data_IF_840169054369
#
_entry.id   IF_840169054369
#
_cell.length_a   1.000
_cell.length_b   1.000
_cell.length_c   1.000
_cell.angle_alpha   90.00
_cell.angle_beta   90.00
_cell.angle_gamma   90.00
#
_symmetry.space_group_name_H-M   'P 1'
#
loop_
_entity.id
_entity.type
_entity.pdbx_description
1 polymer ?
#
# COMPACT_ATOMS: atom_id res chain seq x y z
N UNK A 1 35.62 56.30 -44.56
CA UNK A 1 34.93 56.81 -43.38
C UNK A 1 33.92 55.94 -42.84
N UNK A 2 34.04 54.66 -42.10
CA UNK A 2 32.54 53.80 -41.57
C UNK A 2 32.69 54.05 -40.38
N UNK A 3 31.40 53.98 -40.10
CA UNK A 3 30.47 54.27 -38.68
C UNK A 3 30.67 52.95 -38.02
N UNK A 4 30.74 53.29 -36.51
CA UNK A 4 31.88 52.07 -35.79
C UNK A 4 30.08 51.55 -35.20
N UNK A 5 29.91 50.29 -35.61
CA UNK A 5 28.48 49.69 -35.46
C UNK A 5 29.23 48.92 -33.78
N UNK A 6 29.94 49.04 -33.42
CA UNK A 6 30.48 48.37 -31.84
C UNK A 6 29.95 48.30 -30.53
N UNK A 7 28.87 49.14 -30.48
CA UNK A 7 28.08 49.44 -28.93
C UNK A 7 27.02 48.88 -29.06
N UNK A 8 26.27 47.73 -30.13
CA UNK A 8 24.95 47.53 -30.12
C UNK A 8 25.29 46.22 -30.04
N UNK A 9 26.32 45.31 -30.85
CA UNK A 9 26.43 43.92 -30.77
C UNK A 9 26.89 43.29 -29.16
N UNK A 10 28.03 44.78 -28.73
CA UNK A 10 28.23 43.97 -27.30
C UNK A 10 27.41 44.01 -26.18
N UNK A 11 26.26 44.90 -26.26
CA UNK A 11 24.72 45.34 -25.42
C UNK A 11 24.18 44.00 -25.68
N UNK A 12 23.99 43.68 -26.89
CA UNK A 12 23.18 42.50 -27.56
C UNK A 12 23.72 40.99 -27.07
N UNK A 13 24.62 40.74 -26.80
CA UNK A 13 25.83 39.41 -26.49
C UNK A 13 25.79 39.70 -25.01
N UNK A 14 25.76 40.48 -24.24
CA UNK A 14 25.60 40.75 -22.74
C UNK A 14 24.05 40.42 -21.89
N UNK A 15 23.25 40.78 -22.79
CA UNK A 15 21.70 40.64 -22.41
C UNK A 15 21.42 39.56 -22.90
N UNK A 16 21.89 38.08 -23.81
CA UNK A 16 21.64 37.05 -24.46
C UNK A 16 22.24 36.32 -23.51
N UNK A 17 23.81 36.40 -22.67
CA UNK A 17 24.07 35.96 -21.52
C UNK A 17 23.55 36.01 -20.14
N UNK A 18 23.00 37.35 -19.71
CA UNK A 18 22.57 37.43 -18.47
C UNK A 18 20.95 36.52 -18.83
N UNK A 19 20.47 36.36 -19.26
CA UNK A 19 18.88 35.42 -19.76
C UNK A 19 18.88 33.92 -20.19
N UNK A 20 20.57 33.30 -20.38
CA UNK A 20 20.88 31.84 -20.85
C UNK A 20 21.51 31.53 -19.37
N UNK A 21 22.11 32.39 -18.47
CA UNK A 21 22.48 32.20 -17.36
C UNK A 21 21.60 31.95 -16.13
N UNK A 22 20.20 32.60 -16.18
CA UNK A 22 18.85 32.43 -15.26
C UNK A 22 18.82 30.69 -15.00
N UNK A 23 19.10 30.01 -16.17
CA UNK A 23 18.45 28.45 -16.01
C UNK A 23 19.10 27.45 -15.63
N UNK A 24 20.23 27.68 -15.04
CA UNK A 24 21.61 27.13 -14.51
C UNK A 24 21.40 26.68 -12.91
N UNK A 25 20.39 27.98 -12.89
CA UNK A 25 20.79 28.54 -10.61
C UNK A 25 19.40 27.80 -10.38
N UNK A 26 18.77 27.17 -11.11
CA UNK A 26 17.12 26.30 -11.01
C UNK A 26 18.06 24.76 -10.23
N UNK A 27 19.05 24.55 -9.82
CA UNK A 27 19.16 23.30 -8.64
C UNK A 27 18.62 23.75 -7.29
N UNK A 28 17.62 22.88 -7.37
CA UNK A 28 17.25 22.88 -5.64
C UNK A 28 18.07 22.62 -4.58
N UNK A 29 18.40 24.26 -4.14
CA UNK A 29 19.52 24.32 -2.76
C UNK A 29 19.27 23.51 -1.88
N UNK A 30 19.99 22.04 -2.10
CA UNK A 30 19.66 21.05 -0.67
C UNK A 30 20.56 21.69 -0.10
N UNK A 31 19.43 22.08 1.10
CA UNK A 31 20.01 22.85 2.83
C UNK A 31 21.41 21.94 3.47
N UNK A 32 22.22 22.60 3.78
CA UNK A 32 23.39 22.31 4.38
C UNK A 32 22.68 21.55 5.81
N UNK A 33 21.56 21.28 6.24
CA UNK A 33 21.05 20.99 7.03
C UNK A 33 20.86 19.69 6.16
N UNK A 34 20.96 18.99 5.16
CA UNK A 34 21.23 17.26 4.62
C UNK A 34 22.51 17.05 4.46
N UNK A 35 23.31 17.55 4.86
CA UNK A 35 24.75 16.92 5.30
C UNK A 35 25.09 16.79 6.18
N UNK A 36 24.40 16.99 7.67
CA UNK A 36 24.68 16.02 8.61
C UNK A 36 23.66 15.76 9.24
N UNK A 37 23.17 14.20 8.42
CA UNK A 37 22.38 13.31 9.02
C UNK A 37 22.61 11.79 9.06
N UNK A 38 22.05 10.63 9.91
CA UNK A 38 22.89 9.42 10.07
C UNK A 38 23.14 8.37 9.05
N UNK A 39 23.65 7.58 9.71
CA UNK A 39 24.50 6.74 8.84
C UNK A 39 23.82 5.72 7.78
N UNK A 40 22.92 6.45 7.15
CA UNK A 40 22.00 5.84 6.03
C UNK A 40 21.82 6.55 4.80
N UNK A 41 22.55 6.74 3.75
CA UNK A 41 22.77 7.68 2.54
C UNK A 41 21.49 7.85 1.66
N UNK A 42 20.66 6.66 2.38
CA UNK A 42 19.37 6.22 1.80
C UNK A 42 18.27 7.25 2.00
N UNK A 43 17.97 8.33 0.66
CA UNK A 43 17.03 8.70 0.87
C UNK A 43 15.12 7.99 0.96
N UNK A 44 14.60 8.61 1.51
CA UNK A 44 12.78 8.14 2.26
C UNK A 44 12.42 7.63 0.55
N UNK A 45 12.62 7.91 -0.44
CA UNK A 45 11.79 7.65 -1.52
C UNK A 45 12.52 6.43 -1.92
N UNK A 46 13.43 6.20 -1.73
CA UNK A 46 14.25 4.81 -1.95
C UNK A 46 13.97 3.53 -0.65
N UNK A 47 14.12 4.05 0.60
CA UNK A 47 13.15 3.04 1.56
C UNK A 47 11.97 2.77 1.37
N UNK A 48 10.91 3.57 0.93
CA UNK A 48 9.91 3.35 0.48
C UNK A 48 9.54 2.22 -0.07
N UNK A 49 10.38 2.59 -1.21
CA UNK A 49 10.28 1.70 -2.48
C UNK A 49 10.76 0.45 -2.55
N UNK A 50 11.89 0.07 -1.49
CA UNK A 50 12.76 -1.54 -0.91
C UNK A 50 11.55 -1.89 -0.48
N UNK A 51 10.85 -1.30 0.78
CA UNK A 51 9.44 -1.68 1.56
C UNK A 51 8.73 -2.57 0.94
N UNK A 52 8.41 -1.47 -0.02
CA UNK A 52 7.14 -1.99 -0.69
C UNK A 52 7.48 -3.23 -1.77
N UNK A 53 8.26 -3.29 -2.24
CA UNK A 53 9.04 -4.27 -2.74
C UNK A 53 8.41 -5.60 -1.92
N UNK A 54 9.00 -6.00 -1.03
CA UNK A 54 8.52 -6.99 -0.30
C UNK A 54 7.18 -7.59 -0.54
N UNK A 55 6.01 -6.55 -0.59
CA UNK A 55 4.82 -7.00 -0.29
C UNK A 55 3.74 -8.19 -1.04
N UNK A 56 4.70 -7.75 -2.97
CA UNK A 56 4.10 -8.85 -3.79
C UNK A 56 4.87 -10.19 -2.95
N UNK A 57 6.29 -10.11 -2.76
CA UNK A 57 6.96 -11.27 -2.59
C UNK A 57 6.47 -12.20 -1.41
N UNK A 58 6.01 -11.27 0.11
CA UNK A 58 6.11 -11.63 1.27
C UNK A 58 4.63 -12.25 1.19
N UNK A 59 3.55 -11.84 0.31
CA UNK A 59 2.30 -12.13 0.31
C UNK A 59 1.90 -13.56 -0.42
N UNK A 60 2.34 -13.73 -1.42
CA UNK A 60 3.03 -15.21 -2.46
C UNK A 60 3.63 -15.90 -1.09
N UNK A 61 4.94 -15.84 -0.55
CA UNK A 61 5.31 -16.96 0.40
C UNK A 61 4.48 -17.42 1.31
N UNK A 62 3.44 -16.42 2.04
CA UNK A 62 2.79 -16.64 3.24
C UNK A 62 1.44 -17.50 2.80
N UNK A 63 1.00 -17.25 1.53
CA UNK A 63 0.14 -17.89 0.55
C UNK A 63 0.29 -19.26 0.35
N UNK A 64 1.65 -19.48 -0.16
CA UNK A 64 2.27 -20.90 -0.79
C UNK A 64 2.25 -21.58 0.50
N UNK A 65 3.05 -20.98 1.64
CA UNK A 65 3.38 -21.47 3.36
C UNK A 65 1.69 -22.27 3.68
N UNK A 66 0.52 -21.65 3.63
CA UNK A 66 -1.06 -21.82 4.31
C UNK A 66 -0.96 -22.87 3.48
N UNK A 67 -0.45 -22.99 1.73
CA UNK A 67 -1.18 -24.02 1.02
C UNK A 67 -0.60 -25.40 1.14
N UNK A 68 0.69 -25.13 1.62
CA UNK A 68 1.19 -26.34 1.55
C UNK A 68 1.00 -27.02 3.11
N UNK A 69 0.77 -26.24 3.87
CA UNK A 69 0.56 -26.59 5.00
C UNK A 69 -0.95 -27.42 5.10
N UNK A 70 -2.06 -26.83 4.56
CA UNK A 70 -3.43 -27.02 4.22
C UNK A 70 -3.12 -28.71 3.64
N UNK A 71 -2.47 -28.62 2.26
CA UNK A 71 -2.69 -30.17 1.17
C UNK A 71 -1.70 -31.26 2.06
N UNK A 72 -0.56 -31.11 2.44
CA UNK A 72 0.28 -31.63 3.45
C UNK A 72 -0.34 -32.34 4.63
N UNK A 73 -1.06 -31.61 5.08
CA UNK A 73 -1.48 -32.00 6.64
C UNK A 73 -2.62 -33.40 6.59
N UNK A 74 -3.24 -33.31 5.66
CA UNK A 74 -4.20 -33.84 5.35
C UNK A 74 -5.13 -33.90 5.89
N UNK A 75 -5.70 -33.04 7.05
CA UNK A 75 -6.47 -32.58 7.78
C UNK A 75 -7.29 -31.80 7.70
N UNK A 76 -8.70 -31.80 7.34
CA UNK A 76 -9.70 -30.87 7.03
C UNK A 76 -9.83 -29.69 8.39
N UNK A 77 -9.43 -30.20 9.05
CA UNK A 77 -9.52 -29.02 10.28
C UNK A 77 -8.15 -27.75 9.95
N UNK A 78 -6.67 -28.28 9.49
CA UNK A 78 -5.98 -27.20 9.42
C UNK A 78 -5.99 -26.73 7.94
N UNK A 79 -6.75 -27.46 7.12
CA UNK A 79 -7.03 -26.61 6.04
C UNK A 79 -8.13 -25.48 6.14
N UNK A 80 -9.44 -25.55 6.91
CA UNK A 80 -9.91 -24.70 7.40
C UNK A 80 -9.40 -23.48 7.95
N UNK A 81 -8.48 -24.13 8.86
CA UNK A 81 -7.41 -22.91 9.81
C UNK A 81 -5.94 -22.33 8.83
N UNK A 82 -5.39 -22.90 8.23
CA UNK A 82 -4.79 -22.22 6.98
C UNK A 82 -5.53 -21.52 5.92
N UNK A 83 -6.82 -21.71 5.28
CA UNK A 83 -7.70 -20.90 4.83
C UNK A 83 -7.74 -19.79 5.47
N UNK A 84 -8.21 -19.50 6.77
CA UNK A 84 -8.25 -18.64 7.67
C UNK A 84 -7.19 -17.75 8.17
N UNK A 85 -6.07 -18.72 8.12
CA UNK A 85 -4.25 -17.77 8.27
C UNK A 85 -4.09 -17.01 7.10
N UNK A 86 -4.59 -17.51 5.65
CA UNK A 86 -4.01 -16.60 4.78
C UNK A 86 -4.80 -15.81 4.29
N UNK A 87 -5.75 -16.00 4.51
CA UNK A 87 -7.19 -14.73 4.57
C UNK A 87 -7.01 -13.11 5.11
N UNK A 88 -6.85 -13.99 6.31
CA UNK A 88 -5.88 -12.47 7.28
C UNK A 88 -4.78 -12.35 6.66
N UNK A 89 -3.39 -12.95 7.11
CA UNK A 89 -2.20 -12.79 7.45
C UNK A 89 -1.95 -11.84 5.93
N UNK A 90 -2.35 -12.71 4.73
CA UNK A 90 -1.77 -11.68 3.52
C UNK A 90 -2.42 -10.32 3.57
N UNK A 91 -3.52 -9.54 3.53
CA UNK A 91 -4.05 -8.47 3.78
C UNK A 91 -3.23 -7.32 4.61
N UNK A 92 -3.13 -8.38 5.77
CA UNK A 92 -2.24 -7.66 7.16
C UNK A 92 -0.88 -7.47 6.79
N UNK A 93 -0.52 -7.94 6.02
CA UNK A 93 1.50 -8.34 5.65
C UNK A 93 1.21 -6.74 4.68
N UNK A 94 0.15 -7.16 3.43
CA UNK A 94 0.15 -5.80 2.70
C UNK A 94 -0.38 -4.48 3.28
N UNK A 95 -0.81 -4.66 4.34
CA UNK A 95 -1.56 -3.05 4.95
C UNK A 95 0.12 -2.83 5.49
N UNK A 96 0.44 -3.52 6.11
CA UNK A 96 2.31 -3.32 6.89
C UNK A 96 3.18 -2.52 6.29
N UNK A 97 3.53 -3.07 5.20
CA UNK A 97 4.58 -2.81 4.05
C UNK A 97 3.93 -1.42 3.31
N UNK A 98 2.67 -1.37 3.35
CA UNK A 98 2.07 -0.08 2.29
C UNK A 98 2.22 1.26 3.35
N UNK A 99 2.49 1.08 4.70
CA UNK A 99 2.47 1.92 5.47
C UNK A 99 2.73 3.48 5.01
N UNK A 100 2.72 4.59 5.02
CA UNK A 100 3.42 5.64 5.16
C UNK A 100 4.97 6.33 5.12
N UNK A 101 5.18 5.74 6.17
CA UNK A 101 6.70 5.47 6.89
C UNK A 101 6.96 4.51 6.49
N UNK A 102 8.47 4.10 5.85
CA UNK A 102 8.62 3.28 5.87
C UNK A 102 9.69 2.50 7.10
N UNK A 103 9.83 2.72 7.49
CA UNK A 103 10.52 2.57 8.99
C UNK A 103 9.41 2.05 9.94
N UNK A 104 8.26 2.58 10.17
CA UNK A 104 6.91 2.19 10.58
C UNK A 104 6.20 1.19 9.94
N UNK A 105 6.11 0.59 8.81
CA UNK A 105 5.99 -0.43 7.96
C UNK A 105 7.07 -1.48 8.35
N UNK A 106 8.35 -1.25 8.01
CA UNK A 106 9.15 -2.32 8.56
C UNK A 106 9.23 -2.97 9.78
N UNK A 107 9.10 -2.27 11.06
CA UNK A 107 8.46 -2.60 12.74
C UNK A 107 7.45 -3.24 12.60
N UNK A 108 6.20 -3.09 11.90
CA UNK A 108 5.00 -3.69 12.12
C UNK A 108 4.60 -4.58 11.01
N UNK A 109 5.77 -4.97 10.34
CA UNK A 109 6.08 -6.15 9.71
C UNK A 109 6.21 -7.00 10.24
N UNK A 110 7.82 -6.93 10.70
CA UNK A 110 8.52 -7.64 11.65
C UNK A 110 7.92 -7.79 12.45
N UNK A 111 7.20 -7.27 13.67
CA UNK A 111 6.06 -7.82 14.27
C UNK A 111 4.99 -8.81 13.81
N UNK A 112 4.69 -8.32 13.13
CA UNK A 112 3.54 -9.31 12.65
C UNK A 112 4.08 -10.79 12.10
N UNK A 113 5.42 -10.74 11.79
CA UNK A 113 5.87 -12.01 11.06
C UNK A 113 6.29 -12.81 12.52
N UNK A 114 6.74 -11.87 13.36
CA UNK A 114 7.00 -12.99 14.85
C UNK A 114 5.65 -13.29 15.43
N UNK A 115 4.72 -12.69 15.57
CA UNK A 115 3.32 -12.89 15.95
C UNK A 115 2.93 -13.95 15.01
N UNK A 116 3.21 -14.01 14.04
CA UNK A 116 2.47 -15.35 13.23
C UNK A 116 2.86 -16.38 13.39
N UNK A 117 4.33 -16.55 13.40
CA UNK A 117 5.24 -17.71 14.38
C UNK A 117 4.67 -17.93 15.75
N UNK A 118 4.55 -17.15 16.36
CA UNK A 118 3.92 -17.59 17.74
C UNK A 118 2.61 -18.20 17.76
N UNK A 119 1.86 -17.76 16.90
CA UNK A 119 0.64 -18.24 16.39
C UNK A 119 0.43 -19.83 15.67
N UNK A 120 1.47 -19.60 14.75
CA UNK A 120 1.13 -21.09 13.92
C UNK A 120 0.80 -22.74 14.75
N UNK A 121 1.34 -22.89 15.59
CA UNK A 121 1.47 -24.15 16.55
C UNK A 121 0.09 -24.43 16.98
N UNK A 122 -0.84 -23.01 17.62
CA UNK A 122 -2.42 -22.87 17.92
C UNK A 122 -3.21 -23.04 16.96
N UNK A 123 -2.90 -22.23 15.71
CA UNK A 123 -3.65 -22.86 14.60
C UNK A 123 -3.53 -23.52 13.51
N UNK A 124 -2.21 -24.34 13.75
CA UNK A 124 -2.50 -25.43 13.31
C UNK A 124 -2.34 -27.23 14.11
N UNK A 125 -2.85 -27.06 15.07
CA UNK A 125 -2.77 -28.03 16.12
C UNK A 125 -2.47 -29.44 15.25
N UNK A 126 -3.64 -29.58 14.68
CA UNK A 126 -3.38 -31.20 13.95
C UNK A 126 -2.14 -31.34 12.83
N UNK A 127 -1.20 -30.48 12.53
CA UNK A 127 -0.03 -30.55 11.49
C UNK A 127 1.23 -31.59 12.33
N UNK A 128 1.51 -32.22 11.23
CA UNK A 128 2.85 -33.14 11.51
C UNK A 128 4.09 -31.99 12.63
N UNK A 129 4.54 -32.24 13.67
CA UNK A 129 6.13 -31.33 13.30
C UNK A 129 7.01 -30.85 12.66
N UNK A 130 7.20 -32.21 11.53
CA UNK A 130 8.20 -31.90 10.44
C UNK A 130 6.82 -30.46 9.61
N UNK A 131 5.79 -30.47 9.09
CA UNK A 131 5.36 -29.80 8.61
C UNK A 131 5.31 -28.30 9.24
N UNK A 132 4.99 -28.35 10.53
CA UNK A 132 4.73 -26.73 11.49
C UNK A 132 6.47 -26.66 11.06
N UNK A 133 7.27 -27.32 10.96
CA UNK A 133 8.79 -26.86 11.27
C UNK A 133 9.46 -25.95 10.01
N UNK A 134 9.24 -26.80 9.01
CA UNK A 134 8.97 -25.80 7.37
C UNK A 134 8.48 -25.04 7.43
N UNK A 135 7.19 -24.61 8.10
CA UNK A 135 6.44 -23.21 8.04
C UNK A 135 7.20 -22.14 8.58
N UNK A 136 7.46 -22.62 9.50
CA UNK A 136 8.05 -21.67 10.75
C UNK A 136 9.18 -21.51 9.99
N UNK A 137 9.97 -22.31 9.59
CA UNK A 137 11.28 -21.63 9.03
C UNK A 137 11.06 -20.83 7.86
N UNK A 138 9.93 -20.94 7.04
CA UNK A 138 9.38 -19.73 5.97
C UNK A 138 9.31 -18.40 6.27
N UNK A 139 8.78 -18.53 7.84
CA UNK A 139 8.74 -17.43 8.43
C UNK A 139 10.00 -16.87 9.18
N UNK A 140 10.51 -17.65 9.87
CA UNK A 140 11.99 -17.13 10.21
C UNK A 140 12.56 -16.40 8.91
N UNK A 141 12.61 -16.97 7.84
CA UNK A 141 13.21 -16.87 6.56
C UNK A 141 13.21 -15.26 6.11
N UNK A 142 11.38 -14.45 6.08
CA UNK A 142 10.79 -13.66 5.76
C UNK A 142 11.19 -12.62 6.64
N UNK A 143 11.24 -12.88 8.28
CA UNK A 143 11.75 -11.78 9.27
C UNK A 143 13.19 -11.96 8.79
N UNK A 144 14.41 -12.88 8.50
CA UNK A 144 15.63 -12.52 8.49
C UNK A 144 15.40 -11.03 7.61
N UNK A 145 14.94 -11.03 6.21
CA UNK A 145 14.85 -10.13 5.14
C UNK A 145 14.27 -9.40 5.49
N UNK A 146 13.31 -8.80 6.66
CA UNK A 146 12.63 -7.96 7.45
C UNK A 146 14.75 -7.12 8.06
N UNK A 147 14.78 -7.90 8.87
CA UNK A 147 16.36 -7.75 9.70
C UNK A 147 17.18 -7.09 8.34
N UNK A 148 17.72 -7.46 7.46
CA UNK A 148 18.37 -7.35 6.77
C UNK A 148 18.02 -5.73 5.95
N UNK A 149 16.91 -5.10 5.85
CA UNK A 149 15.92 -4.23 5.23
C UNK A 149 16.33 -3.10 6.94
N UNK A 150 16.11 -3.77 7.87
CA UNK A 150 16.04 -2.78 8.82
C UNK A 150 17.71 -2.27 9.65
N UNK A 151 18.80 -3.53 8.89
CA UNK A 151 20.25 -3.04 8.92
C UNK A 151 20.44 -2.17 7.82
N UNK A 152 19.72 -1.65 6.53
CA UNK A 152 20.50 -1.14 5.80
C UNK A 152 19.70 0.62 6.21
N UNK A 153 18.30 0.44 6.78
CA UNK A 153 17.90 1.44 6.70
C UNK A 153 18.52 2.36 8.44
N UNK A 154 19.19 1.16 9.21
CA UNK A 154 19.51 1.73 10.72
C UNK A 154 21.16 2.20 10.14
N UNK A 155 21.75 1.74 9.29
CA UNK A 155 22.84 1.36 9.41
C UNK A 155 24.12 0.55 10.98
N UNK A 156 22.88 -0.30 11.08
CA UNK A 156 23.49 -1.00 12.42
C UNK A 156 23.63 -1.99 12.18
N UNK A 157 24.97 -2.87 12.14
CA UNK A 157 25.50 -4.26 12.12
C UNK A 157 24.01 -5.12 13.53
N UNK A 158 24.65 -4.98 14.23
CA UNK A 158 23.72 -5.30 15.26
C UNK A 158 22.41 -5.20 15.56
N UNK A 159 21.61 -6.11 15.49
CA UNK A 159 20.09 -6.00 15.76
C UNK A 159 19.59 -6.83 16.31
N UNK A 160 20.16 -7.37 17.04
CA UNK A 160 19.88 -7.91 18.37
C UNK A 160 18.88 -7.28 19.59
N UNK A 161 19.19 -6.08 20.09
CA UNK A 161 18.53 -5.81 20.63
C UNK A 161 17.08 -5.13 20.03
N UNK A 162 16.66 -4.54 18.86
CA UNK A 162 15.61 -4.56 17.80
C UNK A 162 14.47 -5.53 18.01
N UNK A 163 15.29 -6.57 17.57
CA UNK A 163 14.95 -8.30 17.23
C UNK A 163 14.14 -8.75 19.03
N UNK A 164 15.07 -8.79 20.25
CA UNK A 164 14.22 -8.93 21.75
C UNK A 164 13.30 -8.02 21.59
N UNK A 165 13.26 -6.91 21.64
CA UNK A 165 11.91 -6.15 21.78
C UNK A 165 11.11 -6.51 20.75
N UNK A 166 10.93 -6.90 19.33
CA UNK A 166 10.26 -6.99 18.67
C UNK A 166 9.38 -8.37 19.33
N UNK A 167 9.85 -9.30 19.47
CA UNK A 167 9.65 -10.62 19.97
C UNK A 167 8.92 -10.69 21.15
N UNK A 168 9.66 -9.64 22.27
CA UNK A 168 9.03 -9.80 23.26
C UNK A 168 7.59 -8.68 23.53
N UNK A 169 7.56 -7.99 22.65
CA UNK A 169 6.15 -7.53 21.67
C UNK A 169 5.28 -8.08 20.91
N UNK A 170 5.91 -8.77 20.51
CA UNK A 170 4.73 -9.81 19.68
C UNK A 170 3.95 -11.58 21.14
N UNK A 171 4.71 -11.45 21.99
CA UNK A 171 4.25 -12.90 22.73
C UNK A 171 3.71 -11.66 23.76
N UNK A 172 3.21 -10.53 24.37
CA UNK A 172 2.63 -9.50 25.03
C UNK A 172 1.47 -9.06 23.93
N UNK A 173 1.12 -9.23 23.22
CA UNK A 173 0.18 -8.73 22.40
C UNK A 173 -0.25 -10.20 21.38
N UNK A 174 -0.49 -11.42 21.58
CA UNK A 174 -0.99 -12.09 20.95
C UNK A 174 -2.21 -12.29 19.85
N UNK A 175 -2.14 -12.89 18.69
CA UNK A 175 -2.94 -12.75 17.64
C UNK A 175 -4.26 -13.26 18.34
N UNK A 176 -5.04 -12.62 18.91
CA UNK A 176 -6.66 -13.62 19.58
C UNK A 176 -7.71 -13.39 18.68
N UNK A 177 -7.85 -12.74 17.55
CA UNK A 177 -8.95 -12.38 16.61
C UNK A 177 -8.27 -11.93 15.37
N UNK A 178 -9.31 -10.90 14.33
CA UNK A 178 -9.19 -10.72 13.13
C UNK A 178 -8.31 -9.56 13.38
N UNK A 179 -7.05 -9.99 11.96
CA UNK A 179 -6.11 -9.70 11.73
C UNK A 179 -6.17 -7.73 12.08
N UNK A 180 -7.88 -7.20 11.16
CA UNK A 180 -8.05 -5.79 11.53
C UNK A 180 -7.90 -5.33 12.37
N UNK A 181 -8.22 -5.47 13.76
CA UNK A 181 -8.31 -5.30 14.76
C UNK A 181 -6.67 -5.48 15.96
N UNK A 182 -5.67 -5.69 14.92
CA UNK A 182 -4.76 -5.82 15.40
C UNK A 182 -4.11 -4.38 16.44
N UNK A 183 -3.30 -4.75 17.33
CA UNK A 183 -2.62 -3.21 17.56
C UNK A 183 -1.70 -2.76 16.83
N UNK A 184 -1.61 -1.58 17.27
CA UNK A 184 -0.77 -0.98 16.52
C UNK A 184 0.61 -0.84 16.91
N UNK A 185 1.71 -0.85 16.28
CA UNK A 185 3.47 -0.82 16.79
C UNK A 185 3.58 0.57 16.61
N UNK A 186 2.99 1.35 16.71
CA UNK A 186 3.39 2.80 17.02
C UNK A 186 4.42 3.00 18.62
N UNK A 187 3.69 2.29 19.81
CA UNK A 187 4.49 2.22 20.68
C UNK A 187 5.79 1.44 20.65
N UNK A 188 5.96 0.83 20.22
CA UNK A 188 7.24 -0.61 19.84
C UNK A 188 7.92 0.77 19.34
N UNK A 189 7.75 1.03 17.80
CA UNK A 189 8.14 2.12 17.17
C UNK A 189 8.94 2.92 18.13
N UNK A 190 8.57 3.84 18.99
CA UNK A 190 8.99 5.11 19.75
C UNK A 190 9.60 4.61 20.54
N UNK A 191 9.91 3.13 21.31
CA UNK A 191 10.72 2.48 22.14
C UNK A 191 12.01 2.52 21.11
N UNK A 192 11.94 2.04 20.25
CA UNK A 192 13.15 1.66 19.06
C UNK A 192 13.76 3.03 18.87
N UNK A 193 13.09 3.91 18.53
CA UNK A 193 14.11 4.98 17.53
C UNK A 193 14.72 5.37 18.92
N UNK A 194 14.27 5.25 20.22
CA UNK A 194 15.19 5.85 21.40
C UNK A 194 16.94 4.99 21.70
N UNK A 195 16.49 3.75 21.03
CA UNK A 195 17.74 2.85 21.07
C UNK A 195 18.77 3.21 19.65
N UNK A 196 18.09 3.27 18.26
CA UNK A 196 18.79 3.50 17.54
C UNK A 196 19.27 4.83 17.33
N UNK A 197 19.08 5.76 18.22
CA UNK A 197 19.70 6.96 18.36
C UNK A 197 19.00 7.82 16.60
N UNK A 198 19.72 8.94 17.17
CA UNK A 198 19.27 10.48 16.03
C UNK A 198 19.06 10.30 14.66
N UNK A 199 19.41 8.65 13.71
CA UNK A 199 19.46 8.73 12.49
C UNK A 199 18.15 8.13 11.95
N UNK A 200 16.71 7.13 13.08
CA UNK A 200 15.58 7.32 12.38
C UNK A 200 14.86 8.51 12.43
N UNK A 201 15.34 9.66 13.42
CA UNK A 201 14.62 11.02 13.73
C UNK A 201 14.44 12.08 12.42
N UNK A 202 15.53 11.43 11.34
CA UNK A 202 15.67 12.29 10.27
C UNK A 202 14.98 12.00 9.16
N UNK A 203 14.33 10.66 9.15
CA UNK A 203 13.63 10.09 7.97
C UNK A 203 12.13 10.30 8.49
N UNK A 204 11.78 11.10 9.58
CA UNK A 204 10.05 11.65 9.56
C UNK A 204 9.60 12.65 9.14
N UNK A 205 10.93 13.65 8.52
CA UNK A 205 10.67 15.01 8.19
C UNK A 205 9.56 15.41 7.12
N UNK A 206 9.83 14.20 6.04
CA UNK A 206 8.98 14.76 5.08
C UNK A 206 7.88 13.46 4.50
N UNK A 207 6.95 12.97 4.56
CA UNK A 207 6.16 11.99 3.99
C UNK A 207 5.00 12.36 3.43
N UNK A 208 4.98 12.83 1.75
CA UNK A 208 4.40 12.86 1.27
C UNK A 208 3.97 11.67 0.51
N UNK A 209 2.91 11.62 0.37
CA UNK A 209 2.77 9.91 -0.11
C UNK A 209 2.90 10.77 -1.81
N UNK A 210 3.14 9.30 -2.67
CA UNK A 210 3.11 9.94 -4.69
C UNK A 210 2.39 8.98 -4.90
N UNK A 211 1.67 9.60 -6.10
CA UNK A 211 0.93 9.24 -6.97
C UNK A 211 1.23 7.75 -7.39
N UNK A 212 2.66 7.50 -7.69
CA UNK A 212 3.07 5.99 -7.87
C UNK A 212 2.85 4.98 -6.98
N UNK A 213 3.01 5.52 -5.38
CA UNK A 213 3.06 4.38 -4.77
C UNK A 213 1.29 4.08 -4.48
N UNK A 214 0.20 5.15 -4.39
CA UNK A 214 -1.09 4.51 -4.84
C UNK A 214 -1.47 4.04 -5.95
N UNK A 215 -0.30 4.08 -6.71
CA UNK A 215 -0.89 2.92 -8.28
C UNK A 215 -0.20 1.78 -7.67
N UNK A 216 1.06 2.02 -7.29
CA UNK A 216 1.10 0.46 -6.75
C UNK A 216 0.68 -0.62 -5.84
N UNK A 217 -0.16 0.52 -5.10
CA UNK A 217 -1.04 -0.29 -4.13
C UNK A 217 -1.97 -0.86 -4.80
N UNK A 218 -2.79 0.19 -6.04
CA UNK A 218 -3.97 -0.11 -6.39
C UNK A 218 -3.43 -1.87 -7.19
N UNK A 219 -2.37 -1.79 -8.06
CA UNK A 219 -1.92 -3.19 -8.66
C UNK A 219 -2.12 -4.27 -7.69
N UNK A 220 -1.05 -4.03 -6.86
CA UNK A 220 -1.15 -5.08 -5.51
C UNK A 220 -2.30 -5.60 -4.89
N UNK A 221 -3.53 -4.32 -4.63
CA UNK A 221 -5.24 -5.09 -4.55
C UNK A 221 -5.42 -5.49 -5.69
N UNK A 222 -5.94 -4.73 -6.94
CA UNK A 222 -6.54 -5.45 -8.15
C UNK A 222 -5.93 -7.00 -8.33
N UNK A 223 -4.52 -7.22 -8.26
CA UNK A 223 -3.84 -8.68 -8.17
C UNK A 223 -4.03 -9.87 -7.12
N UNK A 224 -4.71 -9.23 -6.37
CA UNK A 224 -5.23 -9.99 -4.74
C UNK A 224 -6.56 -10.20 -4.16
N UNK A 225 -7.15 -8.66 -5.20
CA UNK A 225 -8.67 -9.08 -4.42
C UNK A 225 -9.35 -10.32 -4.94
N UNK A 226 -9.18 -10.67 -6.44
CA UNK A 226 -9.91 -11.75 -6.60
C UNK A 226 -9.72 -13.04 -5.61
N UNK A 227 -8.25 -13.28 -5.60
CA UNK A 227 -8.07 -14.31 -4.92
C UNK A 227 -8.64 -14.15 -3.18
N UNK A 228 -8.47 -13.21 -2.35
CA UNK A 228 -9.20 -12.69 -1.29
C UNK A 228 -10.62 -13.12 -1.29
N UNK A 229 -11.27 -12.29 -1.88
CA UNK A 229 -13.03 -12.77 -2.20
C UNK A 229 -12.82 -14.52 -2.37
N UNK A 230 -12.13 -15.11 -3.55
CA UNK A 230 -12.62 -16.42 -3.30
C UNK A 230 -12.11 -17.12 -1.83
N UNK A 231 -10.82 -16.78 -1.15
CA UNK A 231 -10.69 -17.37 0.28
C UNK A 231 -12.20 -16.88 1.07
N UNK A 232 -12.62 -15.65 1.01
CA UNK A 232 -13.52 -15.20 1.80
C UNK A 232 -14.84 -16.08 1.98
N UNK A 233 -15.00 -16.43 0.39
CA UNK A 233 -16.06 -17.14 -0.06
C UNK A 233 -15.88 -18.82 0.59
N UNK A 234 -15.07 -18.77 0.02
CA UNK A 234 -14.46 -20.53 0.58
C UNK A 234 -14.54 -20.49 2.15
N UNK A 235 -14.14 -19.51 2.86
CA UNK A 235 -14.53 -19.49 4.23
C UNK A 235 -15.71 -19.43 5.25
N UNK A 236 -16.89 -19.16 4.43
CA UNK A 236 -18.39 -18.84 4.51
C UNK A 236 -19.13 -19.82 4.15
N UNK A 237 -18.29 -20.96 2.96
CA UNK A 237 -19.21 -21.92 2.70
C UNK A 237 -18.19 -22.95 3.78
N UNK A 238 -16.93 -22.85 4.19
CA UNK A 238 -16.78 -23.92 5.21
C UNK A 238 -17.56 -23.71 6.63
N UNK A 239 -17.54 -22.33 7.03
CA UNK A 239 -18.06 -22.12 8.15
C UNK A 239 -19.43 -22.07 8.21
N UNK A 240 -20.41 -22.32 6.97
CA UNK A 240 -21.97 -22.93 6.53
C UNK A 240 -22.08 -24.01 6.85
N UNK A 241 -20.92 -25.06 6.84
CA UNK A 241 -20.86 -26.32 6.57
C UNK A 241 -20.30 -27.06 8.14
N UNK A 242 -19.87 -26.35 8.84
CA UNK A 242 -19.45 -26.29 10.24
C UNK A 242 -20.26 -25.89 11.05
N UNK A 243 -21.53 -25.35 10.78
CA UNK A 243 -22.40 -24.57 11.79
C UNK A 243 -23.46 -25.61 12.13
N UNK A 244 -23.33 -26.12 13.36
CA UNK A 244 -24.03 -26.57 14.51
C UNK A 244 -25.65 -27.41 14.38
N UNK A 245 -26.10 -26.45 13.16
CA UNK A 245 -27.29 -26.93 12.82
C UNK A 245 -27.23 -27.79 11.62
N UNK A 246 -26.44 -27.07 10.79
CA UNK A 246 -26.39 -28.31 9.29
C UNK A 246 -25.49 -29.84 9.86
N UNK A 247 -24.39 -30.06 11.08
CA UNK A 247 -23.34 -30.82 11.47
C UNK A 247 -24.27 -31.66 11.86
N UNK A 248 -25.62 -31.51 13.02
CA UNK A 248 -26.87 -31.83 13.25
C UNK A 248 -27.39 -32.58 12.17
N UNK A 249 -28.06 -31.33 11.73
CA UNK A 249 -28.94 -31.97 10.52
C UNK A 249 -28.29 -33.32 9.45
N UNK A 250 -26.80 -33.00 9.24
CA UNK A 250 -26.12 -34.18 8.57
C UNK A 250 -26.08 -35.51 9.58
N UNK A 251 -26.09 -35.30 10.52
CA UNK A 251 -25.72 -36.21 11.43
C UNK A 251 -27.10 -37.51 11.89
N UNK A 252 -28.43 -36.69 11.45
CA UNK A 252 -29.67 -36.98 11.84
C UNK A 252 -30.03 -37.55 10.72
N UNK A 253 -29.84 -37.11 9.27
CA UNK A 253 -29.99 -37.94 7.97
C UNK A 253 -29.08 -39.21 7.84
N UNK A 254 -27.53 -39.14 8.68
CA UNK A 254 -26.80 -40.25 8.75
C UNK A 254 -27.53 -41.55 9.42
N UNK A 255 -28.37 -40.60 10.91
CA UNK A 255 -28.88 -42.03 11.86
C UNK A 255 -29.83 -42.42 10.69
N UNK A 256 -30.90 -41.66 10.38
CA UNK A 256 -31.92 -42.35 9.79
C UNK A 256 -31.84 -42.92 8.28
N UNK A 257 -31.10 -42.77 7.70
CA UNK A 257 -30.07 -43.58 6.65
C UNK A 257 -29.96 -45.24 7.32
N UNK A 258 -29.18 -45.03 8.43
CA UNK A 258 -28.76 -46.73 8.82
C UNK A 258 -30.39 -46.98 9.63
N UNK A 259 -31.27 -46.66 10.04
CA UNK A 259 -32.39 -46.50 10.26
C UNK A 259 -33.01 -47.50 9.60
N UNK A 260 -32.97 -46.85 8.27
CA UNK A 260 -33.63 -47.09 6.75
C UNK A 260 -32.81 -48.58 6.17
N UNK A 261 -31.62 -48.64 6.42
CA UNK A 261 -30.68 -49.65 6.03
C UNK A 261 -31.57 -51.39 6.96
N UNK A 262 -30.83 -50.57 8.17
CA UNK A 262 -32.12 -51.64 9.23
C UNK A 262 -33.00 -52.60 9.40
N UNK A 263 -34.17 -51.16 8.60
CA UNK A 263 -35.48 -51.64 8.44
C UNK A 263 -35.57 -52.47 7.18
N UNK A 264 -34.82 -51.96 6.01
CA UNK A 264 -34.54 -52.82 4.60
C UNK A 264 -33.95 -54.31 5.23
N UNK A 265 -33.48 -54.29 6.00
CA UNK A 265 -32.93 -55.50 6.33
C UNK A 265 -33.83 -56.50 6.73
N UNK A 266 -34.51 -55.97 7.74
CA UNK A 266 -35.94 -56.69 8.02
C UNK A 266 -37.34 -56.57 7.32
N UNK A 267 -36.99 -55.93 5.84
CA UNK A 267 -38.20 -56.08 5.05
C UNK A 267 -37.58 -56.92 3.68
N UNK A 268 -36.69 -57.56 3.90
CA UNK A 268 -36.43 -58.23 2.62
C UNK A 268 -37.28 -59.67 2.47
N UNK A 269 -38.35 -59.83 3.55
CA UNK A 269 -39.30 -60.32 3.32
C UNK A 269 -40.44 -60.44 2.23
N UNK A 270 -40.39 -59.28 1.57
CA UNK A 270 -41.61 -58.48 0.57
C UNK A 270 -40.67 -58.33 -0.47
N UNK A 271 -40.30 -59.11 -1.93
CA UNK A 271 -39.10 -58.71 -3.03
C UNK A 271 -40.35 -57.59 -3.64
N UNK A 272 -40.90 -57.54 -3.86
CA UNK A 272 -42.01 -56.77 -5.03
C UNK A 272 -42.60 -55.12 -4.61
N UNK A 273 -42.78 -55.41 -3.46
CA UNK A 273 -42.99 -53.53 -2.82
C UNK A 273 -41.90 -52.62 -3.13
N UNK A 274 -40.78 -53.13 -2.23
CA UNK A 274 -39.47 -52.73 -1.96
C UNK A 274 -39.07 -52.07 -2.85
N UNK A 275 -38.63 -52.74 -4.55
CA UNK A 275 -37.81 -52.23 -5.53
C UNK A 275 -38.80 -51.52 -6.10
N UNK A 276 -40.10 -51.17 -6.01
CA UNK A 276 -41.01 -49.88 -6.21
C UNK A 276 -40.75 -48.69 -5.76
N UNK A 277 -40.57 -48.87 -4.08
CA UNK A 277 -40.60 -47.41 -3.65
C UNK A 277 -39.44 -47.50 -3.51
N UNK A 278 -38.14 -48.61 -3.24
CA UNK A 278 -37.04 -47.56 -3.58
C UNK A 278 -36.66 -46.77 -4.69
N UNK A 279 -36.90 -47.26 -6.34
CA UNK A 279 -36.55 -46.81 -7.32
C UNK A 279 -37.15 -45.15 -7.38
N UNK A 280 -38.73 -45.47 -6.48
CA UNK A 280 -39.45 -43.89 -6.53
C UNK A 280 -38.78 -43.10 -5.24
N UNK A 281 -38.35 -43.19 -4.35
CA UNK A 281 -37.65 -42.40 -3.48
C UNK A 281 -36.19 -42.10 -3.98
N UNK A 282 -35.24 -43.09 -4.94
CA UNK A 282 -34.12 -42.78 -5.70
C UNK A 282 -34.24 -41.79 -6.56
N UNK A 283 -35.31 -41.87 -7.45
CA UNK A 283 -35.62 -41.20 -8.06
C UNK A 283 -36.08 -39.61 -7.85
N UNK A 284 -36.56 -39.32 -6.88
CA UNK A 284 -37.01 -38.55 -5.90
C UNK A 284 -35.57 -37.52 -5.28
N UNK A 285 -35.06 -38.47 -5.09
CA UNK A 285 -34.00 -37.93 -4.54
C UNK A 285 -32.62 -37.45 -5.35
N UNK A 286 -32.66 -37.82 -6.15
CA UNK A 286 -32.34 -37.33 -7.69
C UNK A 286 -32.49 -36.60 -8.50
N UNK A 287 -33.70 -36.38 -8.38
CA UNK A 287 -34.64 -34.90 -9.01
C UNK A 287 -34.38 -33.77 -8.17
N UNK A 288 -34.33 -34.09 -6.41
CA UNK A 288 -34.12 -32.98 -5.64
C UNK A 288 -32.59 -32.70 -5.75
N UNK A 289 -31.48 -33.16 -5.76
CA UNK A 289 -30.47 -33.04 -6.25
C UNK A 289 -30.14 -32.07 -7.37
N UNK A 290 -30.78 -32.80 -8.56
CA UNK A 290 -30.48 -32.20 -9.83
C UNK A 290 -30.97 -30.62 -9.43
N UNK A 291 -32.30 -30.61 -9.27
CA UNK A 291 -33.02 -29.27 -8.72
C UNK A 291 -31.99 -28.21 -7.73
N UNK A 292 -31.72 -28.98 -6.85
CA UNK A 292 -30.57 -28.26 -5.69
C UNK A 292 -29.63 -27.75 -6.76
N UNK A 293 -28.54 -28.75 -7.45
CA UNK A 293 -27.88 -28.33 -8.04
C UNK A 293 -27.63 -27.19 -9.14
N UNK A 294 -28.85 -27.44 -9.74
CA UNK A 294 -29.29 -26.12 -10.87
C UNK A 294 -29.69 -24.79 -10.27
N UNK A 295 -30.24 -24.66 -8.55
CA UNK A 295 -30.63 -23.80 -8.05
C UNK A 295 -29.38 -22.89 -7.39
N UNK A 296 -28.47 -23.68 -7.01
CA UNK A 296 -26.86 -23.19 -6.23
C UNK A 296 -25.69 -23.03 -7.78
N UNK A 297 -26.09 -23.74 -9.13
CA UNK A 297 -25.30 -23.00 -9.72
C UNK A 297 -26.04 -21.40 -10.43
N UNK A 298 -27.06 -21.88 -10.56
CA UNK A 298 -28.04 -20.29 -11.33
C UNK A 298 -27.72 -18.93 -9.83
N UNK A 299 -27.59 -19.37 -8.66
CA UNK A 299 -27.31 -18.82 -7.81
C UNK A 299 -25.81 -17.73 -7.91
N UNK A 300 -25.18 -18.89 -8.20
CA UNK A 300 -24.08 -18.64 -8.36
C UNK A 300 -23.47 -17.93 -9.63
N UNK A 301 -23.54 -17.83 -10.83
CA UNK A 301 -24.12 -17.23 -11.69
C UNK A 301 -24.53 -15.62 -11.66
N UNK A 302 -25.84 -16.11 -10.52
CA UNK A 302 -26.26 -14.30 -10.73
C UNK A 302 -25.50 -13.41 -9.86
N UNK A 303 -24.97 -14.10 -8.68
CA UNK A 303 -23.88 -13.35 -7.61
C UNK A 303 -23.03 -13.06 -8.56
N UNK A 304 -22.03 -13.78 -9.48
CA UNK A 304 -21.02 -13.27 -10.26
C UNK A 304 -21.18 -12.57 -11.27
N UNK A 305 -22.50 -12.28 -12.03
CA UNK A 305 -22.63 -11.05 -12.71
C UNK A 305 -23.42 -9.74 -11.80
N UNK A 306 -23.82 -10.26 -10.59
CA UNK A 306 -24.12 -9.06 -9.62
C UNK A 306 -22.97 -8.08 -9.10
N UNK A 307 -21.99 -9.18 -9.08
CA UNK A 307 -20.58 -8.62 -8.96
C UNK A 307 -19.86 -7.95 -9.66
N UNK A 308 -19.99 -8.51 -10.88
CA UNK A 308 -19.28 -7.82 -12.12
C UNK A 308 -19.65 -6.74 -12.39
N UNK A 309 -21.51 -6.87 -12.49
CA UNK A 309 -21.81 -4.91 -12.61
C UNK A 309 -21.57 -3.79 -11.83
N UNK A 310 -21.69 -4.79 -10.34
CA UNK A 310 -20.69 -3.90 -9.23
C UNK A 310 -19.75 -3.52 -9.35
N UNK A 311 -18.81 -4.11 -9.88
CA UNK A 311 -17.38 -3.71 -9.95
C UNK A 311 -17.53 -2.53 -11.55
N UNK A 312 -17.99 -3.10 -11.94
CA UNK A 312 -18.18 -1.68 -13.81
C UNK A 312 -18.81 -0.70 -13.24
N UNK A 313 -19.56 -0.37 -11.79
CA UNK A 313 -20.23 1.16 -11.73
C UNK A 313 -19.05 1.48 -10.48
N UNK A 314 -18.62 1.15 -10.03
CA UNK A 314 -17.83 1.34 -8.93
C UNK A 314 -16.02 2.00 -9.87
N UNK A 315 -15.64 1.32 -11.20
CA UNK A 315 -14.50 1.52 -11.91
C UNK A 315 -14.87 2.89 -12.16
N UNK A 316 -16.49 3.11 -12.90
CA UNK A 316 -16.84 4.18 -13.66
C UNK A 316 -17.42 5.24 -12.50
N UNK A 317 -17.43 4.67 -11.36
CA UNK A 317 -17.89 6.12 -10.26
C UNK A 317 -16.25 6.91 -10.25
N UNK A 318 -15.30 5.83 -10.02
CA UNK A 318 -13.79 6.06 -9.77
C UNK A 318 -13.08 7.08 -10.55
N UNK A 319 -13.49 6.67 -11.63
CA UNK A 319 -12.96 7.27 -13.46
C UNK A 319 -13.49 8.46 -13.18
N UNK A 320 -15.08 8.61 -13.22
CA UNK A 320 -15.74 9.95 -13.09
C UNK A 320 -14.51 10.90 -11.87
N UNK A 321 -14.95 10.21 -10.83
CA UNK A 321 -14.16 11.36 -9.59
C UNK A 321 -13.12 11.59 -9.46
N UNK A 322 -11.91 10.85 -9.78
CA UNK A 322 -10.38 11.21 -10.86
C UNK A 322 -10.45 12.57 -11.93
N UNK A 323 -12.07 12.05 -12.76
CA UNK A 323 -11.77 12.95 -14.39
C UNK A 323 -12.41 14.78 -13.45
N UNK A 324 -12.74 14.80 -12.48
CA UNK A 324 -13.69 15.83 -11.59
C UNK A 324 -12.63 15.89 -11.19
N UNK A 325 -11.58 15.61 -9.99
CA UNK A 325 -10.57 16.35 -9.32
C UNK A 325 -9.60 16.69 -9.87
N UNK A 326 -8.97 15.69 -11.07
CA UNK A 326 -7.89 16.05 -12.12
C UNK A 326 -8.41 17.85 -12.69
N UNK A 327 -9.84 17.80 -12.99
CA UNK A 327 -10.12 19.69 -13.35
C UNK A 327 -10.22 20.54 -12.73
N UNK A 328 -10.66 20.12 -10.92
CA UNK A 328 -10.65 20.80 -10.19
C UNK A 328 -8.72 21.61 -9.95
N UNK A 329 -7.87 20.28 -9.62
CA UNK A 329 -6.53 21.09 -9.81
C UNK A 329 -5.96 21.39 -11.09
N UNK A 330 -6.61 21.22 -12.48
CA UNK A 330 -6.36 22.13 -13.26
C UNK A 330 -6.90 23.59 -12.98
N UNK A 331 -8.42 24.07 -12.77
CA UNK A 331 -8.89 25.30 -12.21
C UNK A 331 -8.16 25.88 -10.53
N UNK A 332 -7.53 25.01 -10.22
CA UNK A 332 -6.64 25.66 -9.18
C UNK A 332 -5.47 26.35 -9.90
N UNK A 333 -4.68 25.17 -10.46
CA UNK A 333 -3.92 25.98 -11.21
C UNK A 333 -3.69 27.10 -12.11
N UNK A 334 -4.58 27.08 -12.93
CA UNK A 334 -4.91 28.25 -13.40
C UNK A 334 -5.59 29.69 -12.80
N UNK A 335 -6.21 29.43 -12.02
CA UNK A 335 -6.20 30.23 -10.78
C UNK A 335 -5.14 30.90 -10.16
N UNK A 336 -4.19 30.48 -9.85
CA UNK A 336 -3.24 30.45 -8.71
C UNK A 336 -1.86 31.11 -10.03
N UNK A 337 -1.75 31.08 -11.17
CA UNK A 337 -1.38 31.71 -12.05
C UNK A 337 -1.73 32.66 -12.64
N UNK A 338 -2.76 32.62 -13.10
CA UNK A 338 -3.63 34.31 -13.24
C UNK A 338 -3.73 35.33 -11.62
N UNK A 339 -3.78 34.61 -10.34
CA UNK A 339 -3.68 35.48 -9.28
C UNK A 339 -2.05 35.93 -9.60
N UNK A 340 -1.15 35.24 -9.87
CA UNK A 340 0.08 35.24 -9.44
C UNK A 340 0.51 36.44 -10.55
N UNK A 341 0.00 36.60 -11.42
CA UNK A 341 -0.12 37.24 -13.22
C UNK A 341 -0.34 38.76 -12.37
N UNK A 342 -1.79 38.71 -12.25
CA UNK A 342 -2.58 39.84 -11.78
C UNK A 342 -2.10 40.89 -11.12
N UNK A 343 -1.17 40.09 -9.66
CA UNK A 343 -0.14 40.92 -8.39
C UNK A 343 1.10 41.34 -9.15
N UNK A 344 1.71 40.57 -10.40
CA UNK A 344 3.09 41.17 -10.82
C UNK A 344 2.72 41.48 -11.62
N UNK A 345 1.83 42.35 -12.12
CA UNK A 345 1.58 43.43 -13.56
C UNK A 345 1.89 44.89 -12.51
N UNK A 346 0.99 45.19 -11.44
CA UNK A 346 1.39 46.72 -10.88
C UNK A 346 2.42 46.33 -10.26
N UNK A 347 3.44 45.84 -9.49
CA UNK A 347 4.39 45.99 -9.53
C UNK A 347 5.84 45.93 -10.44
N UNK A 348 5.78 45.00 -11.47
CA UNK A 348 6.57 45.69 -13.03
C UNK A 348 6.19 46.89 -13.46
N UNK A 349 4.84 47.48 -13.42
CA UNK A 349 4.50 49.01 -13.03
C UNK A 349 5.19 50.10 -12.65
N UNK A 350 5.32 49.40 -11.20
CA UNK A 350 6.06 50.09 -10.16
C UNK A 350 7.10 50.65 -10.63
N UNK A 351 8.13 48.97 -10.94
CA UNK A 351 9.74 49.00 -11.04
C UNK A 351 9.66 50.26 -11.91
N UNK A 352 9.33 50.06 -13.06
CA UNK A 352 9.29 51.01 -14.58
C UNK A 352 9.52 52.17 -14.50
N UNK A 353 8.14 53.14 -13.31
CA UNK A 353 7.98 54.06 -13.23
C UNK A 353 10.00 54.81 -12.39
N UNK A 354 10.01 53.92 -11.99
CA UNK A 354 10.89 54.28 -10.65
C UNK A 354 11.98 54.02 -11.45
N UNK A 355 12.23 53.30 -12.56
CA UNK A 355 13.86 53.27 -13.53
C UNK A 355 13.97 54.70 -14.43
N UNK A 356 12.27 54.67 -14.85
CA UNK A 356 12.19 56.09 -15.57
C UNK A 356 12.51 57.84 -14.48
N UNK A 357 12.05 57.62 -13.98
CA UNK A 357 11.91 58.63 -12.89
C UNK A 357 13.71 59.00 -11.92
N UNK A 358 14.26 58.00 -12.60
CA UNK A 358 15.61 57.31 -11.80
C UNK A 358 16.72 58.40 -13.55
N UNK A 359 16.09 57.73 -14.46
CA UNK A 359 16.56 58.00 -15.72
C UNK A 359 16.85 59.75 -15.74
N UNK A 360 15.34 60.29 -15.90
CA UNK A 360 15.57 61.62 -16.00
C UNK A 360 15.72 62.41 -14.72
N UNK A 361 15.87 61.91 -13.26
CA UNK A 361 17.06 62.83 -12.59
C UNK A 361 18.22 62.80 -12.72
N UNK A 362 18.76 61.80 -12.86
CA UNK A 362 20.23 61.41 -13.24
C UNK A 362 20.21 62.50 -14.73
N UNK A 363 19.37 62.22 -15.75
CA UNK A 363 19.34 63.26 -16.80
C UNK A 363 19.94 64.88 -16.59
N UNK A 364 18.80 65.10 -15.59
CA UNK A 364 18.29 66.51 -15.27
C UNK A 364 19.83 67.43 -14.31
N UNK A 365 19.95 65.99 -13.27
CA UNK A 365 21.30 66.35 -12.72
C UNK A 365 22.76 66.59 -13.29
N UNK A 366 22.56 65.58 -14.29
CA UNK A 366 23.64 66.22 -15.61
C UNK A 366 23.74 67.32 -16.58
N UNK A 367 22.71 67.24 -16.78
CA UNK A 367 22.57 69.03 -17.68
C UNK A 367 22.68 70.23 -16.42
N UNK A 368 22.53 70.22 -15.18
CA UNK A 368 22.47 71.10 -14.51
C UNK A 368 23.70 71.22 -13.78
N UNK A 369 24.80 70.25 -13.45
CA UNK A 369 26.13 69.72 -13.11
C UNK A 369 27.00 70.73 -14.59
N UNK A 370 26.25 70.09 -15.87
CA UNK A 370 27.05 70.76 -16.90
C UNK A 370 27.22 72.15 -17.14
N UNK A 371 25.81 72.48 -16.87
CA UNK A 371 25.26 74.05 -16.90
C UNK A 371 26.55 74.87 -15.59
N UNK A 372 26.83 74.09 -14.57
CA UNK A 372 27.57 74.95 -13.23
C UNK A 372 28.68 74.98 -13.51
N UNK A 373 29.39 73.86 -14.36
CA UNK A 373 30.97 73.27 -14.95
C UNK A 373 31.34 74.31 -16.31
N UNK A 374 29.84 74.53 -17.19
CA UNK A 374 30.30 75.76 -17.74
C UNK A 374 30.37 76.95 -17.18
N UNK A 375 29.54 77.56 -16.23
CA UNK A 375 29.23 78.65 -16.33
C UNK A 375 30.96 78.70 -15.38
N UNK A 376 31.29 78.00 -14.47
CA UNK A 376 32.60 78.23 -13.32
C UNK A 376 33.47 78.35 -14.67
N UNK A 377 33.90 78.25 -15.84
CA UNK A 377 34.93 77.71 -16.63
C UNK A 377 35.23 79.12 -17.05
N UNK A 378 33.86 80.01 -17.45
CA UNK A 378 33.37 80.90 -18.04
C UNK A 378 33.94 82.32 -17.07
N UNK A 379 33.61 81.83 -15.79
CA UNK A 379 34.22 83.09 -14.90
C UNK A 379 35.85 83.28 -14.55
N UNK A 380 36.11 81.73 -14.63
CA UNK A 380 37.79 81.56 -14.86
C UNK A 380 38.52 81.94 -16.11
N UNK A 381 37.83 82.14 -17.04
CA UNK A 381 38.64 83.07 -18.33
C UNK A 381 38.18 84.62 -17.78
#
# INVERSE_FOLDING_TARGET
MVPALFPVRVVTVVLFAVLCGGCASLAPQRSELTTRVGRSDLSVAVMRTRVRDLARRFSGLIEALADDLAARSGSPHVASAMLRFKANAVPAVQSALFQPDPVAALIDTWTLLAQLEDSLPHTAVDASPELLARAHDTLVDLESQVEAEWRVVTGLEDVTEARDKVHAWAAAHPLTGPLVTRESTTALLASLTEVTGGGLRSTAANLVEDTRDLTARVDLYATSLPRQARWQAELVATDAMQAPTVQAALAELGRTVDLLDRVGALAANSPALIERERRAVLDSVHAERLGLQEFVNGERQAVFADVGRERQALVDALHAERVATLQQLDGLARGWVDHAFDRLGPLVDRVFLWLTLLTVLLGVGGLLGGLLLTRAWRRAR
#
